data_IF_013163030359
#
_entry.id   IF_013163030359
#
_cell.length_a   1.000
_cell.length_b   1.000
_cell.length_c   1.000
_cell.angle_alpha   90.00
_cell.angle_beta   90.00
_cell.angle_gamma   90.00
#
_symmetry.space_group_name_H-M   'P 1'
#
loop_
_entity.id
_entity.type
_entity.pdbx_description
1 polymer ?
#
# COMPACT_ATOMS: atom_id res chain seq x y z
N UNK A 1 -20.11 -12.16 10.22
CA UNK A 1 -20.50 -11.45 8.97
C UNK A 1 -19.61 -10.85 8.03
N UNK A 2 -19.02 -11.78 7.99
CA UNK A 2 -17.69 -11.59 6.41
C UNK A 2 -18.56 -11.50 5.00
N UNK A 3 -19.52 -11.99 4.95
CA UNK A 3 -20.49 -11.84 3.84
C UNK A 3 -20.56 -10.07 2.87
N UNK A 4 -20.79 -9.25 4.11
CA UNK A 4 -21.53 -8.05 3.07
C UNK A 4 -20.15 -6.73 2.61
N UNK A 5 -19.09 -6.94 3.44
CA UNK A 5 -18.21 -6.48 3.26
C UNK A 5 -17.20 -6.91 1.98
N UNK A 6 -16.70 -8.17 2.08
CA UNK A 6 -16.69 -8.61 0.46
C UNK A 6 -17.19 -8.32 -0.33
N UNK A 7 -18.69 -8.83 -0.38
CA UNK A 7 -19.93 -8.25 -1.85
C UNK A 7 -19.75 -6.84 -2.27
N UNK A 8 -19.11 -6.12 -0.97
CA UNK A 8 -19.19 -4.37 -1.82
C UNK A 8 -18.10 -3.79 -2.11
N UNK A 9 -16.72 -4.58 -1.26
CA UNK A 9 -15.28 -4.62 -1.28
C UNK A 9 -14.61 -3.68 -3.11
N UNK A 10 -14.31 -2.96 -3.32
CA UNK A 10 -13.16 -3.34 -4.39
C UNK A 10 -13.05 -4.38 -4.88
N UNK A 11 -12.34 -5.60 -4.57
CA UNK A 11 -12.31 -6.94 -5.49
C UNK A 11 -13.54 -7.08 -5.30
N UNK A 12 -14.77 -7.28 -4.89
CA UNK A 12 -16.00 -7.33 -5.47
C UNK A 12 -16.89 -6.54 -6.36
N UNK A 13 -16.08 -5.58 -6.24
CA UNK A 13 -16.71 -4.36 -7.58
C UNK A 13 -15.31 -4.63 -8.78
N UNK A 14 -14.56 -5.79 -8.89
CA UNK A 14 -13.56 -6.14 -10.29
C UNK A 14 -14.04 -7.20 -10.60
N UNK A 15 -15.73 -7.81 -10.20
CA UNK A 15 -16.24 -8.37 -11.16
C UNK A 15 -17.51 -7.95 -12.04
N UNK A 16 -17.62 -7.22 -11.88
CA UNK A 16 -18.11 -6.09 -12.82
C UNK A 16 -18.47 -6.26 -14.12
N UNK A 17 -18.84 -6.86 -15.09
CA UNK A 17 -19.17 -6.20 -16.34
C UNK A 17 -18.49 -4.95 -17.05
N UNK A 18 -17.57 -5.05 -17.68
CA UNK A 18 -16.80 -3.68 -18.16
C UNK A 18 -15.80 -3.29 -17.32
N UNK A 19 -15.10 -4.27 -16.22
CA UNK A 19 -13.81 -3.82 -15.20
C UNK A 19 -12.79 -5.02 -16.08
N UNK A 20 -11.54 -4.08 -15.95
CA UNK A 20 -10.43 -5.34 -16.36
C UNK A 20 -10.16 -6.26 -15.76
N UNK A 21 -10.60 -6.49 -14.67
CA UNK A 21 -11.25 -7.66 -13.78
C UNK A 21 -12.27 -8.92 -14.43
N UNK A 22 -12.52 -8.45 -15.11
CA UNK A 22 -14.28 -9.02 -16.43
C UNK A 22 -14.07 -10.54 -16.36
N UNK A 23 -14.67 -11.71 -16.74
CA UNK A 23 -13.93 -12.48 -16.84
C UNK A 23 -13.26 -13.36 -18.10
N UNK A 24 -13.21 -12.31 -19.15
CA UNK A 24 -12.11 -12.47 -19.62
C UNK A 24 -10.68 -11.99 -19.30
N UNK A 25 -10.69 -11.18 -18.33
CA UNK A 25 -9.44 -10.70 -17.98
C UNK A 25 -9.42 -11.78 -16.70
N UNK A 26 -9.80 -12.27 -15.95
CA UNK A 26 -9.54 -13.16 -14.84
C UNK A 26 -8.62 -14.60 -15.55
N UNK A 27 -8.66 -14.52 -16.57
CA UNK A 27 -8.15 -15.88 -17.38
C UNK A 27 -6.48 -15.31 -17.17
N UNK A 28 -6.20 -14.41 -17.21
CA UNK A 28 -4.84 -13.92 -17.10
C UNK A 28 -3.95 -14.23 -15.81
N UNK A 29 -4.71 -14.32 -14.86
CA UNK A 29 -4.55 -15.06 -13.77
C UNK A 29 -4.89 -16.26 -12.62
N UNK A 30 -5.62 -16.81 -13.24
CA UNK A 30 -6.67 -17.88 -12.98
C UNK A 30 -6.85 -19.18 -13.71
N UNK A 31 -6.29 -18.80 -15.06
CA UNK A 31 -6.39 -20.22 -16.27
C UNK A 31 -7.93 -20.12 -16.36
N UNK A 32 -8.49 -21.47 -17.44
CA UNK A 32 -9.38 -21.71 -17.71
C UNK A 32 -10.87 -21.77 -16.77
N UNK A 33 -10.05 -21.96 -15.25
CA UNK A 33 -11.05 -22.50 -14.61
C UNK A 33 -12.49 -20.86 -14.40
N UNK A 34 -13.57 -21.43 -14.36
CA UNK A 34 -14.58 -20.31 -13.15
C UNK A 34 -14.81 -20.31 -12.50
N UNK A 35 -13.95 -20.86 -11.43
CA UNK A 35 -13.56 -20.14 -10.04
C UNK A 35 -13.15 -18.49 -10.40
N UNK A 36 -14.16 -17.66 -10.49
CA UNK A 36 -13.91 -16.44 -9.85
C UNK A 36 -12.91 -16.30 -8.93
N UNK A 37 -12.51 -15.34 -8.97
CA UNK A 37 -11.48 -14.74 -7.00
C UNK A 37 -12.65 -14.55 -6.13
N UNK A 38 -13.10 -15.54 -5.79
CA UNK A 38 -13.85 -15.52 -4.78
C UNK A 38 -13.01 -15.77 -3.08
N UNK A 39 -13.65 -16.63 -2.14
CA UNK A 39 -12.46 -16.40 -0.99
C UNK A 39 -11.38 -17.46 -1.39
N UNK A 40 -11.79 -18.16 -2.40
CA UNK A 40 -10.46 -19.37 -2.58
C UNK A 40 -9.16 -18.68 -3.89
N UNK A 41 -9.62 -17.77 -4.29
CA UNK A 41 -8.45 -16.66 -4.79
C UNK A 41 -7.40 -16.54 -3.96
N UNK A 42 -7.49 -16.28 -2.43
CA UNK A 42 -6.55 -15.87 -1.41
C UNK A 42 -6.26 -16.58 -0.78
N UNK A 43 -7.79 -17.46 -0.18
CA UNK A 43 -7.31 -18.57 0.51
C UNK A 43 -7.31 -20.46 0.19
N UNK A 44 -7.09 -20.34 -0.89
CA UNK A 44 -6.83 -21.43 -1.87
C UNK A 44 -8.39 -22.48 -1.66
N UNK A 45 -8.38 -23.62 -2.29
CA UNK A 45 -9.01 -24.38 -2.36
C UNK A 45 -10.39 -24.74 -1.18
N UNK A 46 -11.80 -24.06 -1.15
CA UNK A 46 -12.26 -24.32 0.22
C UNK A 46 -13.02 -25.44 0.62
N UNK A 47 -13.05 -26.42 -0.73
CA UNK A 47 -13.97 -27.43 -0.68
C UNK A 47 -13.72 -28.12 0.75
N UNK A 48 -12.13 -28.34 1.01
CA UNK A 48 -12.16 -29.50 2.36
C UNK A 48 -12.44 -28.67 3.37
N UNK A 49 -12.21 -27.29 3.50
CA UNK A 49 -13.07 -26.58 4.63
C UNK A 49 -14.49 -26.65 4.89
N UNK A 50 -14.93 -26.73 3.41
CA UNK A 50 -16.94 -26.77 3.79
C UNK A 50 -17.18 -28.13 3.86
N UNK A 51 -16.62 -28.94 3.43
CA UNK A 51 -16.66 -30.53 3.93
C UNK A 51 -16.45 -30.86 5.24
N UNK A 52 -15.71 -29.86 6.12
CA UNK A 52 -15.25 -30.33 7.99
C UNK A 52 -15.91 -29.50 8.48
N UNK A 53 -17.62 -28.75 8.10
CA UNK A 53 -18.01 -28.06 8.94
C UNK A 53 -17.34 -26.79 9.11
N UNK A 54 -16.44 -26.00 8.38
CA UNK A 54 -15.97 -24.43 8.26
C UNK A 54 -14.68 -25.29 9.23
N UNK A 55 -13.94 -25.89 9.06
CA UNK A 55 -12.25 -26.25 10.02
C UNK A 55 -11.83 -25.28 9.23
N UNK A 56 -11.05 -24.27 10.10
CA UNK A 56 -10.36 -22.90 9.72
C UNK A 56 -8.42 -23.99 9.24
N UNK A 57 -8.78 -24.87 10.01
CA UNK A 57 -7.30 -25.94 9.73
C UNK A 57 -7.01 -26.45 7.95
N UNK A 58 -8.50 -25.97 7.50
CA UNK A 58 -8.70 -27.36 6.24
C UNK A 58 -8.53 -25.70 5.27
N UNK A 59 -7.99 -24.40 5.40
CA UNK A 59 -8.10 -23.69 4.58
C UNK A 59 -7.22 -22.56 4.94
N UNK A 60 -6.28 -21.87 3.82
CA UNK A 60 -5.00 -20.87 3.66
C UNK A 60 -5.78 -19.62 4.89
N UNK A 61 -4.48 -19.43 6.06
CA UNK A 61 -4.85 -18.36 6.95
C UNK A 61 -4.12 -17.73 7.20
N UNK A 62 -3.88 -16.38 6.23
CA UNK A 62 -2.58 -15.56 6.66
C UNK A 62 -2.16 -15.04 8.46
N UNK A 63 -3.37 -15.12 9.30
CA UNK A 63 -2.50 -15.37 10.52
C UNK A 63 -1.27 -16.17 10.76
N UNK A 64 -1.20 -17.06 10.03
CA UNK A 64 -0.47 -18.22 9.72
C UNK A 64 1.16 -17.87 8.86
N UNK A 65 0.71 -17.22 8.25
CA UNK A 65 1.98 -16.99 7.49
C UNK A 65 2.36 -15.89 7.80
N UNK A 66 3.82 -15.92 7.20
CA UNK A 66 4.69 -14.80 7.46
C UNK A 66 4.19 -13.83 5.93
N UNK A 67 4.81 -12.68 6.70
CA UNK A 67 5.05 -11.60 5.79
C UNK A 67 4.93 -11.90 4.25
N UNK A 68 6.07 -12.06 3.79
CA UNK A 68 6.68 -12.61 2.57
C UNK A 68 5.40 -13.81 1.91
N UNK A 69 5.08 -14.93 2.72
CA UNK A 69 4.24 -15.62 2.22
C UNK A 69 2.68 -15.00 2.12
N UNK A 70 2.21 -14.28 2.75
CA UNK A 70 1.13 -13.40 2.98
C UNK A 70 1.06 -12.56 1.86
N UNK A 71 2.06 -11.54 1.57
CA UNK A 71 2.36 -10.72 0.47
C UNK A 71 2.17 -11.33 -0.85
N UNK A 72 3.28 -12.63 -1.32
CA UNK A 72 3.38 -13.44 -2.20
C UNK A 72 1.80 -13.35 -2.69
N UNK A 73 0.98 -13.89 -2.42
CA UNK A 73 -0.51 -14.24 -2.64
C UNK A 73 -1.43 -12.63 -3.30
N UNK A 74 -1.11 -11.54 -2.73
CA UNK A 74 -1.30 -10.34 -3.32
C UNK A 74 -0.81 -9.85 -4.16
N UNK A 75 0.48 -10.10 -3.96
CA UNK A 75 1.49 -9.91 -5.55
C UNK A 75 1.40 -10.73 -6.80
N UNK A 76 0.60 -11.92 -6.52
CA UNK A 76 0.66 -12.69 -8.25
C UNK A 76 -0.37 -12.12 -8.85
N UNK A 77 -1.06 -10.55 -8.33
CA UNK A 77 -2.26 -10.45 -9.30
C UNK A 77 -1.51 -8.65 -9.16
N UNK A 78 -0.90 -8.27 -8.12
CA UNK A 78 -1.05 -6.50 -7.38
C UNK A 78 0.68 -6.53 -7.78
N UNK A 79 1.52 -6.94 -9.04
CA UNK A 79 2.56 -6.62 -9.36
C UNK A 79 3.03 -5.61 -9.89
N UNK A 80 2.55 -4.64 -10.56
CA UNK A 80 2.49 -3.47 -11.35
C UNK A 80 2.36 -2.46 -10.92
N UNK A 81 2.52 -1.11 -11.22
CA UNK A 81 2.38 0.29 -11.10
C UNK A 81 3.15 0.83 -9.81
N UNK A 82 2.90 1.27 -8.91
CA UNK A 82 3.40 1.40 -7.63
C UNK A 82 3.61 0.26 -6.62
N UNK A 83 3.54 -1.06 -7.14
CA UNK A 83 3.76 -2.31 -6.47
C UNK A 83 4.91 -2.95 -7.16
N UNK A 84 5.14 -2.42 -7.75
CA UNK A 84 6.80 -3.04 -9.11
C UNK A 84 7.41 -3.58 -8.23
N UNK A 85 8.46 -2.64 -7.21
CA UNK A 85 9.03 -2.59 -6.11
C UNK A 85 8.85 -2.94 -4.61
N UNK A 86 7.90 -3.43 -4.96
CA UNK A 86 7.42 -3.93 -3.23
C UNK A 86 8.32 -4.81 -2.31
N UNK A 87 8.86 -5.82 -3.43
CA UNK A 87 9.91 -7.08 -3.65
C UNK A 87 11.55 -6.58 -3.35
N UNK A 88 11.83 -6.63 -2.19
CA UNK A 88 13.23 -6.40 -1.52
C UNK A 88 13.13 -4.61 -0.56
N UNK A 89 11.76 -3.91 -0.96
CA UNK A 89 11.24 -2.68 -0.32
C UNK A 89 11.69 -2.43 0.91
N UNK A 90 12.20 -1.14 1.60
CA UNK A 90 12.02 -0.95 3.47
C UNK A 90 11.15 -2.08 4.20
N UNK A 91 9.80 -1.71 3.97
CA UNK A 91 9.05 -2.81 4.35
C UNK A 91 8.88 -4.16 4.60
N UNK A 92 9.34 -4.35 2.91
CA UNK A 92 9.76 -5.95 2.91
C UNK A 92 10.59 -6.66 3.74
N UNK A 93 11.76 -5.91 3.58
CA UNK A 93 12.87 -6.49 4.41
C UNK A 93 12.70 -6.50 5.57
N UNK A 94 11.69 -5.87 6.38
CA UNK A 94 11.64 -5.57 7.69
C UNK A 94 10.48 -6.57 8.28
N UNK A 95 9.86 -7.48 7.50
CA UNK A 95 8.70 -8.31 7.71
C UNK A 95 7.51 -7.46 8.00
N UNK A 96 7.03 -6.78 7.19
CA UNK A 96 5.89 -5.78 6.78
C UNK A 96 5.23 -5.99 5.73
N UNK A 97 3.99 -6.79 5.92
CA UNK A 97 3.48 -7.42 4.92
C UNK A 97 2.08 -6.38 4.37
N UNK A 98 1.96 -6.98 2.88
CA UNK A 98 0.56 -6.39 2.66
C UNK A 98 -0.51 -6.52 3.88
N UNK A 99 -0.85 -7.26 4.58
CA UNK A 99 -1.79 -7.40 5.61
C UNK A 99 -1.70 -6.60 6.58
N UNK A 100 -0.01 -6.09 6.68
CA UNK A 100 0.36 -5.45 7.91
C UNK A 100 -0.43 -4.11 8.21
N UNK A 101 -0.70 -3.76 6.56
CA UNK A 101 -1.78 -2.18 6.68
C UNK A 101 -2.93 -2.24 6.03
N UNK A 102 -3.41 -3.42 5.16
CA UNK A 102 -4.59 -3.66 4.56
C UNK A 102 -5.45 -4.97 4.80
N UNK A 103 -6.90 -4.53 5.21
CA UNK A 103 -7.78 -5.30 5.38
C UNK A 103 -8.74 -5.63 4.49
N UNK A 104 -8.71 -6.95 3.64
CA UNK A 104 -9.83 -6.92 2.26
C UNK A 104 -11.18 -7.31 2.82
N UNK A 105 -11.68 -7.65 4.31
CA UNK A 105 -12.47 -7.68 4.83
C UNK A 105 -13.37 -6.48 5.72
N UNK A 106 -12.57 -6.29 6.24
CA UNK A 106 -13.27 -5.19 7.39
C UNK A 106 -12.30 -3.41 7.58
N UNK A 107 -12.14 -3.17 6.00
CA UNK A 107 -11.44 -1.77 6.42
C UNK A 107 -11.96 -0.61 7.26
N UNK A 108 -11.42 -0.01 7.69
CA UNK A 108 -11.38 1.46 8.34
C UNK A 108 -11.10 2.59 7.49
N UNK A 109 -10.58 2.88 6.93
CA UNK A 109 -10.48 3.88 5.63
C UNK A 109 -10.22 3.59 4.10
N UNK A 110 -9.92 4.70 3.06
CA UNK A 110 -9.85 4.10 1.95
C UNK A 110 -8.80 3.17 1.61
N UNK A 111 -8.43 2.49 0.30
CA UNK A 111 -7.70 1.35 -0.41
C UNK A 111 -7.59 0.32 0.69
N UNK A 112 -8.92 0.16 1.44
CA UNK A 112 -8.67 -1.02 2.32
C UNK A 112 -7.50 -1.29 3.42
N UNK A 113 -7.27 0.37 4.18
CA UNK A 113 -6.72 0.41 5.21
C UNK A 113 -6.82 -0.02 6.41
N UNK A 114 -6.21 -0.26 7.32
CA UNK A 114 -6.55 -1.06 8.98
C UNK A 114 -6.87 0.07 9.93
N UNK A 115 -6.54 1.38 9.42
CA UNK A 115 -7.04 2.30 10.32
C UNK A 115 -8.09 3.53 9.10
N UNK A 116 -8.59 4.64 10.11
CA UNK A 116 -9.21 5.43 9.33
C UNK A 116 -8.67 6.40 8.17
N UNK A 117 -7.67 6.54 8.73
CA UNK A 117 -6.02 7.62 7.81
C UNK A 117 -5.08 6.96 7.68
N UNK A 118 -4.61 7.25 6.63
CA UNK A 118 -3.38 6.86 6.26
C UNK A 118 -2.40 7.57 7.90
N UNK A 119 -2.21 8.16 7.37
CA UNK A 119 -1.52 9.26 8.97
C UNK A 119 -1.46 8.46 10.20
N UNK A 120 -2.71 7.77 10.58
CA UNK A 120 -3.26 6.95 11.62
C UNK A 120 -2.48 5.81 11.50
N UNK A 121 -2.48 5.23 10.67
CA UNK A 121 -1.89 3.82 10.39
C UNK A 121 -0.72 4.05 10.44
N UNK A 122 -0.07 5.15 9.46
CA UNK A 122 2.05 5.18 9.47
C UNK A 122 2.07 5.40 10.77
N UNK A 123 1.48 6.28 12.20
CA UNK A 123 1.61 6.66 13.28
C UNK A 123 1.72 5.21 14.08
N UNK A 124 0.79 4.23 13.56
CA UNK A 124 1.22 2.78 14.50
C UNK A 124 2.73 2.38 14.47
N UNK A 125 3.48 2.60 13.80
CA UNK A 125 4.80 2.42 13.98
C UNK A 125 6.10 3.73 13.59
N UNK A 126 5.63 4.34 13.08
CA UNK A 126 6.37 5.56 12.67
C UNK A 126 6.11 7.30 13.90
N UNK A 127 5.96 6.69 15.32
CA UNK A 127 5.23 8.04 15.67
C UNK A 127 6.38 9.14 16.19
N UNK A 128 7.44 8.78 16.31
CA UNK A 128 8.43 9.75 15.60
C UNK A 128 8.74 11.09 14.91
N UNK A 129 7.98 10.03 13.58
CA UNK A 129 8.05 11.00 12.31
C UNK A 129 6.71 11.91 13.06
N UNK A 130 5.76 11.04 12.76
CA UNK A 130 3.95 11.82 13.15
C UNK A 130 5.19 12.74 14.28
N UNK A 131 5.08 12.61 15.40
CA UNK A 131 5.30 13.61 16.46
C UNK A 131 6.27 14.61 15.66
N UNK A 132 7.48 14.42 14.89
CA UNK A 132 8.01 15.63 14.23
C UNK A 132 7.26 16.44 13.50
N UNK A 133 6.32 16.03 12.23
CA UNK A 133 5.43 16.68 11.78
C UNK A 133 4.77 17.52 12.13
N UNK A 134 3.90 17.14 13.11
CA UNK A 134 2.94 18.10 14.23
C UNK A 134 4.08 19.34 14.92
N UNK A 135 5.28 18.97 15.17
CA UNK A 135 5.93 20.22 15.96
C UNK A 135 6.74 21.53 14.39
N UNK A 136 7.46 20.55 13.62
CA UNK A 136 8.05 21.25 12.77
C UNK A 136 7.13 20.91 11.13
N UNK A 137 5.99 21.59 10.99
CA UNK A 137 5.32 22.02 10.10
C UNK A 137 5.61 22.05 8.64
N UNK A 138 5.04 20.55 8.03
CA UNK A 138 4.61 21.20 6.41
C UNK A 138 3.20 20.75 6.95
N UNK A 139 2.51 22.57 6.85
CA UNK A 139 0.90 22.50 6.96
C UNK A 139 0.41 21.88 6.39
N UNK A 140 0.27 21.40 5.24
CA UNK A 140 -1.06 20.63 4.17
C UNK A 140 -0.69 19.08 5.01
N UNK A 141 -0.05 18.32 5.59
CA UNK A 141 0.12 17.52 5.91
C UNK A 141 -0.84 17.75 7.65
N UNK A 142 -0.35 18.58 8.31
CA UNK A 142 -1.20 18.59 9.51
C UNK A 142 -2.70 19.23 8.96
N UNK A 143 -2.94 19.83 8.21
CA UNK A 143 -4.42 20.12 7.55
C UNK A 143 -4.91 19.29 7.12
N UNK A 144 -4.57 17.77 6.71
CA UNK A 144 -4.80 16.58 6.18
C UNK A 144 -5.08 16.83 4.44
N UNK A 145 -4.50 17.45 3.89
CA UNK A 145 -4.65 17.95 2.46
C UNK A 145 -3.36 17.20 2.06
N UNK A 146 -2.41 16.69 2.72
CA UNK A 146 -1.22 15.66 2.05
C UNK A 146 -1.26 14.80 2.94
N UNK A 147 -0.86 13.56 2.73
CA UNK A 147 -0.51 12.29 3.59
C UNK A 147 1.08 11.81 3.18
N UNK A 148 1.23 11.00 4.38
CA UNK A 148 2.34 10.30 4.19
C UNK A 148 3.26 10.28 2.55
N UNK A 149 2.03 9.31 2.07
CA UNK A 149 2.15 8.84 1.06
C UNK A 149 2.32 9.83 -0.20
N UNK A 150 1.87 10.96 -0.08
CA UNK A 150 1.95 12.42 -1.08
C UNK A 150 3.52 12.84 -1.52
N UNK A 151 4.46 12.15 -0.57
CA UNK A 151 6.38 12.06 -0.42
C UNK A 151 6.09 10.68 -1.02
N UNK A 152 5.96 9.82 -0.34
CA UNK A 152 7.13 8.48 -0.20
C UNK A 152 5.76 7.24 -1.07
N UNK A 153 6.44 6.19 -1.60
CA UNK A 153 5.79 4.96 -2.19
C UNK A 153 6.05 4.17 -1.21
N UNK A 154 5.13 4.24 0.02
CA UNK A 154 5.26 2.79 0.47
C UNK A 154 5.36 1.52 0.35
N UNK A 155 4.65 1.54 -1.06
CA UNK A 155 5.06 0.07 -1.95
C UNK A 155 6.38 -0.47 -2.36
N UNK A 156 7.02 0.43 -2.17
CA UNK A 156 8.76 0.21 -2.75
C UNK A 156 9.12 1.60 -3.69
N UNK A 157 10.57 2.07 -3.79
CA UNK A 157 10.98 2.82 -4.62
C UNK A 157 12.83 2.92 -4.98
N UNK A 158 13.08 3.27 -6.13
CA UNK A 158 14.39 3.36 -5.95
C UNK A 158 15.25 3.51 -4.67
N UNK A 159 15.18 4.61 -4.36
CA UNK A 159 15.60 5.12 -2.97
C UNK A 159 15.51 4.51 -1.40
N UNK A 160 16.66 4.52 -0.70
CA UNK A 160 16.11 3.91 0.55
C UNK A 160 15.05 4.78 1.76
N UNK A 161 14.56 5.93 0.94
CA UNK A 161 13.61 6.63 1.87
C UNK A 161 12.40 6.66 1.00
N UNK A 162 12.16 6.06 -0.31
CA UNK A 162 10.68 5.79 -0.27
C UNK A 162 10.40 6.32 -1.24
N UNK A 163 10.95 7.62 -1.53
CA UNK A 163 10.45 9.13 -2.39
C UNK A 163 9.89 8.55 -3.64
N UNK A 164 9.06 9.16 -3.83
CA UNK A 164 8.07 9.01 -5.05
C UNK A 164 8.64 9.79 -6.07
N UNK A 165 9.06 10.76 -6.20
CA UNK A 165 9.55 11.60 -7.05
C UNK A 165 11.38 11.93 -6.34
N UNK A 166 11.86 11.30 -7.83
CA UNK A 166 13.56 12.16 -8.06
C UNK A 166 14.06 10.93 -7.00
N UNK A 167 15.44 10.89 -6.63
CA UNK A 167 16.26 10.40 -5.92
C UNK A 167 16.35 11.09 -4.33
N UNK A 168 16.48 12.43 -3.95
CA UNK A 168 16.82 13.39 -3.50
C UNK A 168 15.67 14.15 -2.61
N UNK A 169 16.04 14.68 -1.52
CA UNK A 169 14.56 15.15 -0.91
C UNK A 169 14.94 16.67 -1.77
N UNK A 170 15.65 17.20 -2.21
CA UNK A 170 15.57 18.52 -3.06
C UNK A 170 14.40 18.24 -3.98
N UNK A 171 14.98 17.35 -4.94
CA UNK A 171 13.92 17.08 -5.98
C UNK A 171 12.27 17.00 -5.24
N UNK A 172 11.87 16.41 -4.72
CA UNK A 172 10.87 15.98 -3.96
C UNK A 172 10.41 16.82 -3.59
N UNK A 173 10.96 18.01 -2.80
CA UNK A 173 10.45 19.10 -2.68
C UNK A 173 10.17 20.31 -3.92
N UNK A 174 10.93 20.24 -4.73
CA UNK A 174 10.79 21.47 -5.94
C UNK A 174 10.27 20.69 -6.36
N UNK A 175 9.50 19.04 -6.40
CA UNK A 175 8.11 18.73 -7.44
C UNK A 175 6.89 19.69 -7.23
N UNK A 176 6.83 20.40 -5.91
CA UNK A 176 5.48 20.91 -5.79
C UNK A 176 6.05 22.57 -4.95
N UNK A 177 7.28 22.54 -4.91
CA UNK A 177 8.27 24.09 -4.72
C UNK A 177 8.80 24.35 -5.89
N UNK A 178 8.23 24.46 -7.14
CA UNK A 178 9.04 24.67 -8.17
C UNK A 178 9.62 25.97 -8.62
N UNK A 179 9.26 27.06 -7.63
CA UNK A 179 9.86 28.34 -7.55
C UNK A 179 10.81 28.50 -7.18
N UNK A 180 11.50 27.45 -6.29
CA UNK A 180 12.39 26.94 -5.33
C UNK A 180 13.48 26.22 -5.89
N UNK A 181 13.92 25.78 -7.41
CA UNK A 181 14.18 24.91 -7.75
C UNK A 181 15.73 25.87 -8.36
N UNK A 182 15.37 27.25 -8.56
CA UNK A 182 16.57 27.83 -9.00
C UNK A 182 16.87 27.97 -10.45
N UNK A 183 17.75 28.58 -11.28
CA UNK A 183 19.15 29.09 -10.73
C UNK A 183 18.61 30.22 -9.80
N UNK A 184 18.99 30.26 -8.50
CA UNK A 184 19.17 31.97 -8.00
C UNK A 184 19.75 33.10 -8.11
N UNK A 185 19.93 34.17 -7.67
CA UNK A 185 21.28 34.98 -8.11
C UNK A 185 22.29 34.95 -6.90
N UNK A 186 21.61 34.18 -5.82
CA UNK A 186 22.38 34.08 -5.31
C UNK A 186 22.12 32.88 -4.54
N UNK A 187 22.47 31.92 -4.76
CA UNK A 187 22.38 30.41 -4.00
C UNK A 187 23.13 30.04 -2.71
N UNK A 188 22.49 29.56 -1.71
CA UNK A 188 22.75 29.06 -0.44
C UNK A 188 23.10 28.09 0.02
N UNK A 189 24.54 27.15 -0.64
CA UNK A 189 25.14 26.11 -1.35
C UNK A 189 24.32 24.51 -0.37
N UNK A 190 23.47 24.69 0.78
CA UNK A 190 22.69 23.66 1.56
C UNK A 190 20.93 23.68 0.71
N UNK A 191 20.56 24.86 0.37
CA UNK A 191 19.22 24.64 -0.14
C UNK A 191 19.62 23.71 -1.35
N UNK A 192 20.48 23.44 -2.21
CA UNK A 192 20.57 22.67 -3.46
C UNK A 192 20.26 21.26 -2.77
N UNK A 193 20.95 21.05 -2.05
CA UNK A 193 21.45 19.38 -1.49
C UNK A 193 19.62 19.10 -0.69
N UNK A 194 19.76 19.74 0.70
CA UNK A 194 18.58 18.94 1.53
C UNK A 194 18.02 20.36 2.13
N UNK A 195 16.81 20.77 1.74
CA UNK A 195 15.58 21.67 2.20
C UNK A 195 15.41 20.97 3.86
N UNK A 196 15.33 19.69 4.08
CA UNK A 196 15.47 19.25 5.40
C UNK A 196 16.17 19.84 6.54
N UNK A 197 17.24 20.12 6.10
CA UNK A 197 18.50 20.64 7.03
C UNK A 197 18.17 21.55 8.00
N UNK A 198 16.95 22.39 7.27
CA UNK A 198 16.28 23.86 7.82
C UNK A 198 15.14 23.82 8.17
N UNK A 199 14.24 22.72 7.54
CA UNK A 199 12.87 23.05 7.85
C UNK A 199 12.83 21.18 7.56
#
# INVERSE_FOLDING_TARGET
>A
NMGAATKQGPHARAYRAGSPMSPTGCQTCHGDTKAALGCEGCHGAGKAHVDAGGDKTKIRRFEKMSASEASAVCSSCHSKSSHAMWGGSQHDQRNVGCTSCHDVHAPKGDNLLKAASETALCATCHRTIVNKQLKFNHMPVREGKMTCASCHNVHGAANVKLLRTGGTIFESCVSCHAEKRGPMLWEHFPVTENCATCH
#
